data_IF_303793322630
#
_entry.id   IF_303793322630
#
_cell.length_a   1.000
_cell.length_b   1.000
_cell.length_c   1.000
_cell.angle_alpha   90.00
_cell.angle_beta   90.00
_cell.angle_gamma   90.00
#
_symmetry.space_group_name_H-M   'P 1'
#
loop_
_entity.id
_entity.type
_entity.pdbx_description
1 polymer ?
#
# COMPACT_ATOMS: atom_id res chain seq x y z
N UNK A 1 -14.44 -0.31 18.50
CA UNK A 1 -13.22 0.94 17.90
C UNK A 1 -12.73 -0.04 16.51
N UNK A 2 -12.21 0.87 15.89
CA UNK A 2 -11.31 0.27 14.36
C UNK A 2 -9.77 -0.62 15.09
N UNK A 3 -9.57 -1.56 14.62
CA UNK A 3 -8.91 -2.07 15.08
C UNK A 3 -7.49 -1.99 13.66
N UNK A 4 -7.63 -1.74 13.00
CA UNK A 4 -7.24 -1.59 11.63
C UNK A 4 -7.85 -0.85 10.71
N UNK A 5 -6.96 0.18 10.19
CA UNK A 5 -7.56 0.79 8.50
C UNK A 5 -6.40 0.14 7.56
N UNK A 6 -7.61 0.33 6.45
CA UNK A 6 -6.90 -0.22 5.30
C UNK A 6 -7.02 1.51 3.96
N UNK A 7 -6.29 1.61 3.49
CA UNK A 7 -6.21 3.15 2.65
C UNK A 7 -5.97 2.43 1.26
N UNK A 8 -6.88 2.36 0.77
CA UNK A 8 -6.52 2.98 -1.05
C UNK A 8 -6.51 3.85 -1.99
N UNK A 9 -5.22 4.41 -2.55
CA UNK A 9 -5.43 5.34 -2.97
C UNK A 9 -5.03 5.15 -4.56
N UNK A 10 -5.68 4.95 -5.05
CA UNK A 10 -5.12 4.98 -6.64
C UNK A 10 -6.21 5.28 -7.70
N UNK A 11 -6.00 5.72 -8.68
CA UNK A 11 -6.80 6.04 -10.07
C UNK A 11 -7.74 6.90 -10.14
N UNK A 12 -7.60 7.50 -9.39
CA UNK A 12 -8.57 9.27 -9.14
C UNK A 12 -9.10 8.54 -8.24
N UNK A 13 -8.94 7.69 -6.72
CA UNK A 13 -10.03 7.80 -6.00
C UNK A 13 -9.25 6.79 -5.02
N UNK A 14 -9.47 7.65 -3.56
CA UNK A 14 -9.06 7.75 -2.67
C UNK A 14 -10.31 6.67 -1.77
N UNK A 15 -10.07 5.29 -1.13
CA UNK A 15 -11.11 4.41 0.09
C UNK A 15 -10.34 4.28 0.93
N UNK A 16 -11.38 4.12 1.99
CA UNK A 16 -10.88 4.12 3.75
C UNK A 16 -11.85 3.38 3.94
N UNK A 17 -11.11 1.95 4.37
CA UNK A 17 -11.93 1.04 5.75
C UNK A 17 -11.24 0.47 6.78
N UNK A 18 -12.14 0.43 7.49
CA UNK A 18 -12.03 0.51 9.09
C UNK A 18 -12.33 -0.40 9.24
N UNK A 19 -11.92 -1.74 9.91
CA UNK A 19 -12.06 -2.94 10.53
C UNK A 19 -12.36 -2.77 11.94
N UNK A 20 -13.45 -3.06 12.17
CA UNK A 20 -14.17 -3.56 13.94
C UNK A 20 -14.33 -4.39 14.13
N UNK A 21 -14.27 -5.13 15.47
CA UNK A 21 -14.65 -6.48 15.80
C UNK A 21 -15.02 -6.48 17.50
N UNK A 22 -16.49 -6.86 17.65
CA UNK A 22 -17.01 -7.34 18.64
C UNK A 22 -17.80 -8.31 19.36
N UNK A 23 -17.33 -9.35 20.09
CA UNK A 23 -17.82 -10.21 20.31
C UNK A 23 -17.87 -11.54 19.22
N UNK A 24 -17.05 -11.20 18.49
CA UNK A 24 -17.26 -12.60 17.56
C UNK A 24 -17.63 -11.84 16.41
N UNK A 25 -18.63 -10.72 16.57
CA UNK A 25 -18.82 -9.51 15.19
C UNK A 25 -18.26 -8.96 14.50
N UNK A 26 -17.39 -8.97 13.56
CA UNK A 26 -16.88 -8.02 12.79
C UNK A 26 -17.84 -7.05 11.64
N UNK A 27 -17.55 -6.13 11.55
CA UNK A 27 -17.96 -5.24 11.21
C UNK A 27 -17.16 -4.27 10.60
N UNK A 28 -17.53 -3.37 9.17
CA UNK A 28 -16.44 -2.42 8.68
C UNK A 28 -17.36 -0.56 8.37
N UNK A 29 -16.36 0.14 8.79
CA UNK A 29 -16.50 1.43 8.29
C UNK A 29 -15.96 1.82 7.02
N UNK A 30 -16.98 2.34 6.31
CA UNK A 30 -15.91 2.80 4.50
C UNK A 30 -16.40 4.39 4.18
N UNK A 31 -15.18 4.84 3.77
CA UNK A 31 -15.24 6.22 2.98
C UNK A 31 -14.96 6.09 1.83
N UNK A 32 -15.31 6.41 0.68
CA UNK A 32 -14.14 6.78 -0.62
C UNK A 32 -14.72 8.40 -1.15
N UNK A 33 -13.92 9.19 -2.06
CA UNK A 33 -13.93 9.80 -2.58
C UNK A 33 -13.00 9.58 -4.09
N UNK A 34 -13.39 10.63 -4.87
CA UNK A 34 -13.21 11.06 -5.67
C UNK A 34 -11.76 11.99 -5.74
N UNK A 35 -10.81 11.39 -6.51
CA UNK A 35 -9.30 12.65 -6.13
C UNK A 35 -8.02 13.04 -7.75
N UNK A 36 -8.09 14.00 -7.81
CA UNK A 36 -7.35 14.32 -9.27
C UNK A 36 -6.36 13.04 -9.98
N UNK A 37 -5.99 12.46 -8.60
CA UNK A 37 -5.24 11.06 -9.32
C UNK A 37 -4.24 10.14 -7.91
N UNK A 38 -3.57 9.63 -8.44
CA UNK A 38 -2.65 8.64 -7.25
C UNK A 38 -2.04 9.96 -6.28
N UNK A 39 -1.25 9.07 -5.03
CA UNK A 39 -0.44 9.75 -4.26
C UNK A 39 0.75 10.07 -5.15
N UNK A 40 1.33 11.46 -4.75
CA UNK A 40 2.71 11.94 -5.41
C UNK A 40 3.63 12.17 -4.54
N UNK A 41 4.56 11.64 -4.27
CA UNK A 41 5.70 11.72 -3.00
C UNK A 41 6.10 13.36 -2.91
N UNK A 42 6.12 14.20 -4.27
CA UNK A 42 6.36 15.67 -4.38
C UNK A 42 5.23 16.52 -3.57
N UNK A 43 3.96 16.29 -3.63
CA UNK A 43 2.75 16.84 -2.72
C UNK A 43 2.61 16.19 -1.28
N UNK A 44 3.23 15.43 -1.00
CA UNK A 44 3.12 14.60 0.27
C UNK A 44 2.82 15.40 1.33
N UNK A 45 3.41 16.52 1.44
CA UNK A 45 2.83 17.35 2.46
C UNK A 45 1.28 17.56 2.56
N UNK A 46 0.69 18.35 1.31
CA UNK A 46 -0.57 18.91 0.52
C UNK A 46 -1.13 17.59 1.26
N UNK A 47 -1.01 16.54 0.16
CA UNK A 47 -1.89 15.56 0.20
C UNK A 47 -1.72 14.78 1.49
N UNK A 48 -1.08 14.71 2.45
CA UNK A 48 -1.36 14.56 4.08
C UNK A 48 -2.25 15.31 4.94
N UNK A 49 -2.31 16.48 4.95
CA UNK A 49 -3.79 17.56 5.38
C UNK A 49 -4.74 17.56 4.28
N UNK A 50 -5.06 17.01 2.86
CA UNK A 50 -6.16 16.40 2.08
C UNK A 50 -6.80 15.36 3.28
N UNK A 51 -5.57 14.62 3.55
CA UNK A 51 -5.94 13.21 4.21
C UNK A 51 -6.74 13.06 5.73
N UNK A 52 -5.97 14.36 6.37
CA UNK A 52 -6.25 14.32 7.60
C UNK A 52 -7.82 15.30 7.86
N UNK A 53 -7.90 16.15 6.71
CA UNK A 53 -9.26 16.72 6.73
C UNK A 53 -10.06 15.09 5.98
N UNK A 54 -10.11 14.69 5.20
CA UNK A 54 -11.18 14.17 4.72
C UNK A 54 -11.12 12.30 6.20
N UNK A 55 -10.59 12.36 7.23
CA UNK A 55 -10.61 11.20 8.22
C UNK A 55 -10.68 11.88 9.17
N UNK A 56 -10.86 13.40 9.63
CA UNK A 56 -11.40 14.33 10.50
C UNK A 56 -12.52 13.13 11.45
N UNK A 57 -13.60 12.56 10.76
CA UNK A 57 -14.52 12.16 11.54
C UNK A 57 -14.33 10.42 11.70
N UNK A 58 -13.15 9.79 11.20
CA UNK A 58 -12.97 8.45 11.09
C UNK A 58 -12.77 8.19 12.48
N UNK A 59 -12.23 8.46 12.69
CA UNK A 59 -12.13 7.79 14.21
C UNK A 59 -11.45 6.51 15.03
N UNK A 60 -9.92 6.58 14.87
CA UNK A 60 -9.41 5.30 14.41
C UNK A 60 -8.27 5.44 15.44
N UNK A 61 -7.98 5.81 16.50
CA UNK A 61 -7.45 6.06 17.54
C UNK A 61 -5.85 4.71 17.67
N UNK A 62 -4.89 4.80 17.51
CA UNK A 62 -4.20 3.63 17.70
C UNK A 62 -4.49 2.64 16.67
N UNK A 63 -5.41 2.57 15.79
CA UNK A 63 -5.49 1.47 14.81
C UNK A 63 -4.27 1.10 13.70
N UNK A 64 -3.95 0.08 13.03
CA UNK A 64 -2.72 -0.51 12.72
C UNK A 64 -3.34 0.04 11.31
N UNK A 65 -2.54 0.55 10.36
CA UNK A 65 -2.68 1.17 8.75
C UNK A 65 -1.79 -0.11 7.72
N UNK A 66 -2.87 0.09 7.25
CA UNK A 66 -2.22 -0.96 5.87
C UNK A 66 -2.30 0.34 4.61
N UNK A 67 -1.45 0.03 3.69
CA UNK A 67 -1.56 1.14 2.45
C UNK A 67 -1.45 0.30 1.31
N UNK A 68 -2.15 0.17 0.24
CA UNK A 68 -1.94 -0.04 -1.07
C UNK A 68 -0.91 0.54 -1.31
N UNK A 69 -0.11 0.19 -2.44
CA UNK A 69 1.06 0.56 -3.56
C UNK A 69 -0.23 0.70 -4.82
N UNK A 70 -0.13 2.09 -5.62
CA UNK A 70 -0.74 2.64 -7.02
C UNK A 70 -0.40 1.60 -7.60
N UNK A 71 -1.13 1.38 -8.71
CA UNK A 71 -0.85 0.46 -10.04
C UNK A 71 0.14 0.73 -10.85
N UNK A 72 0.51 2.34 -10.88
CA UNK A 72 1.29 2.81 -11.46
C UNK A 72 2.61 2.84 -11.32
N UNK A 73 2.67 2.13 -9.47
CA UNK A 73 3.95 2.16 -9.24
C UNK A 73 4.37 0.99 -8.65
N UNK A 74 3.71 -0.19 -9.01
CA UNK A 74 4.09 -1.76 -8.80
C UNK A 74 4.45 -2.36 -10.27
N UNK A 75 5.40 -3.11 -10.42
CA UNK A 75 5.68 -4.03 -11.61
C UNK A 75 5.49 -5.49 -11.18
N UNK A 76 4.13 -5.95 -11.17
CA UNK A 76 4.16 -7.11 -11.04
C UNK A 76 4.16 -8.03 -12.15
N UNK A 77 5.09 -9.11 -11.64
CA UNK A 77 5.79 -10.02 -12.35
C UNK A 77 5.90 -11.64 -11.95
N UNK A 78 5.57 -12.65 -12.85
CA UNK A 78 5.93 -14.11 -12.36
C UNK A 78 7.09 -14.50 -12.24
N UNK A 79 8.30 -14.98 -11.91
CA UNK A 79 9.15 -15.33 -12.02
C UNK A 79 9.34 -16.89 -11.73
N UNK A 80 10.38 -17.39 -12.59
CA UNK A 80 10.94 -18.48 -12.54
C UNK A 80 12.58 -18.99 -12.58
N UNK A 81 12.48 -19.47 -10.58
CA UNK A 81 13.89 -19.18 -10.45
C UNK A 81 14.28 -20.66 -10.12
N UNK A 82 15.65 -21.12 -10.23
CA UNK A 82 16.13 -22.44 -9.85
C UNK A 82 15.72 -22.91 -8.19
N UNK A 83 15.51 -24.25 -7.80
CA UNK A 83 15.12 -24.43 -6.70
C UNK A 83 16.46 -24.31 -5.48
N UNK A 84 16.33 -23.28 -4.70
CA UNK A 84 17.43 -22.97 -3.99
C UNK A 84 16.71 -23.29 -2.41
N UNK A 85 17.09 -22.92 -1.26
CA UNK A 85 17.17 -22.77 -0.15
C UNK A 85 16.47 -21.53 0.08
N UNK A 86 15.63 -21.15 1.23
CA UNK A 86 15.37 -20.20 1.46
C UNK A 86 16.50 -18.65 1.83
N UNK A 87 17.45 -18.64 2.06
CA UNK A 87 18.31 -18.01 2.72
C UNK A 87 19.06 -18.08 1.10
N UNK A 88 18.98 -18.41 0.11
CA UNK A 88 19.65 -18.18 -1.33
C UNK A 88 18.62 -17.64 -2.18
N UNK A 89 16.90 -18.08 -2.10
CA UNK A 89 16.13 -17.16 -2.78
C UNK A 89 15.83 -15.99 -3.24
N UNK A 90 16.39 -14.75 -2.26
CA UNK A 90 16.20 -13.45 -2.04
C UNK A 90 17.38 -13.29 -3.18
N UNK A 91 18.59 -13.75 -3.28
CA UNK A 91 19.40 -13.25 -3.83
C UNK A 91 19.32 -13.89 -5.55
N UNK A 92 18.80 -14.59 -5.66
CA UNK A 92 18.28 -14.96 -7.20
C UNK A 92 17.11 -14.40 -7.68
N UNK A 93 16.30 -13.92 -7.10
CA UNK A 93 15.22 -13.20 -7.21
C UNK A 93 15.84 -11.79 -7.85
N UNK A 94 16.70 -10.85 -6.69
CA UNK A 94 17.38 -9.78 -6.94
C UNK A 94 18.18 -9.58 -8.34
N UNK A 95 18.99 -11.08 -8.41
CA UNK A 95 19.75 -11.12 -9.18
C UNK A 95 18.85 -10.89 -11.27
N UNK A 96 17.82 -11.64 -11.22
CA UNK A 96 16.89 -11.69 -11.86
C UNK A 96 16.50 -10.81 -12.28
N UNK A 97 15.77 -9.74 -11.29
CA UNK A 97 14.57 -8.72 -11.86
C UNK A 97 15.90 -7.24 -12.12
N UNK A 98 16.97 -7.17 -11.29
CA UNK A 98 17.84 -6.45 -11.96
C UNK A 98 18.46 -6.75 -12.97
N UNK A 99 18.57 -7.30 -13.39
CA UNK A 99 18.86 -7.90 -14.62
C UNK A 99 17.74 -7.24 -16.22
N UNK A 100 16.46 -6.97 -15.67
CA UNK A 100 15.72 -6.74 -16.35
C UNK A 100 14.76 -5.24 -15.93
N UNK A 101 15.78 -4.71 -15.05
CA UNK A 101 15.37 -3.23 -14.85
C UNK A 101 16.88 -2.22 -15.22
N UNK A 102 15.54 -1.11 -15.55
CA UNK A 102 16.60 -0.05 -15.54
C UNK A 102 17.11 1.00 -14.64
N UNK A 103 16.20 0.70 -13.43
CA UNK A 103 15.84 1.76 -12.37
C UNK A 103 17.15 0.97 -11.61
N UNK A 104 18.10 2.02 -10.88
CA UNK A 104 18.78 1.72 -9.37
C UNK A 104 18.49 0.17 -8.83
N UNK A 105 19.32 -0.65 -8.61
CA UNK A 105 18.97 -1.59 -7.34
C UNK A 105 18.64 -1.33 -6.24
N UNK A 106 18.85 0.20 -5.58
CA UNK A 106 18.51 0.75 -4.70
C UNK A 106 17.44 2.09 -3.91
N UNK A 107 16.62 2.04 -5.90
CA UNK A 107 15.65 2.61 -5.66
C UNK A 107 14.58 1.91 -5.87
N UNK A 108 14.79 0.64 -6.15
CA UNK A 108 13.29 -0.77 -6.41
C UNK A 108 13.91 -0.79 -4.82
N UNK A 109 11.97 -1.40 -4.64
CA UNK A 109 11.80 -2.56 -3.65
C UNK A 109 11.32 -3.49 -3.79
N UNK A 110 11.60 -4.72 -3.59
CA UNK A 110 11.13 -5.97 -3.86
C UNK A 110 10.97 -6.78 -2.62
N UNK A 111 9.67 -7.41 -3.14
CA UNK A 111 8.72 -8.48 -2.36
C UNK A 111 8.90 -9.67 -3.15
#
# INVERSE_FOLDING_TARGET
>A
MIRKVYIDWDNGRLSVLGLTARKGLAGCKVLTIETEGSPNPVMAEEQAEQLKAFLKDFAAPGARLVVSLPRDRLIARQLTIPRVGPAEEPGMVRFQVMRDLNESPDEVKLD
#
